data_IF_346943753442
#
_entry.id   IF_346943753442
#
_cell.length_a   1.000
_cell.length_b   1.000
_cell.length_c   1.000
_cell.angle_alpha   90.00
_cell.angle_beta   90.00
_cell.angle_gamma   90.00
#
_symmetry.space_group_name_H-M   'P 1'
#
loop_
_entity.id
_entity.type
_entity.pdbx_description
1 polymer ?
#
# COMPACT_ATOMS: atom_id res chain seq x y z
N UNK A 1 55.46 13.07 26.46
CA UNK A 1 54.25 13.69 26.47
C UNK A 1 53.83 13.42 26.11
N UNK A 2 53.02 11.48 26.09
CA UNK A 2 51.58 11.09 25.74
C UNK A 2 50.49 11.20 26.51
N UNK A 3 49.13 11.52 26.19
CA UNK A 3 47.97 11.15 26.88
C UNK A 3 47.36 12.83 26.94
N UNK A 4 46.39 12.67 25.54
CA UNK A 4 45.06 13.13 26.19
C UNK A 4 43.95 13.18 24.21
N UNK A 5 44.78 13.02 23.52
CA UNK A 5 43.91 12.73 22.48
C UNK A 5 43.43 11.87 21.77
N UNK A 6 43.33 10.95 22.33
CA UNK A 6 42.37 9.78 22.04
C UNK A 6 41.01 8.93 22.42
N UNK A 7 40.45 10.25 23.23
CA UNK A 7 39.76 9.57 24.55
C UNK A 7 37.98 10.60 23.52
N UNK A 8 38.25 11.85 22.97
CA UNK A 8 36.96 12.04 22.37
C UNK A 8 36.44 11.66 21.03
N UNK A 9 37.50 10.81 20.07
CA UNK A 9 36.68 10.17 18.91
C UNK A 9 35.94 8.86 19.38
N UNK A 10 35.94 8.09 20.30
CA UNK A 10 35.29 6.76 20.84
C UNK A 10 34.25 7.08 21.15
N UNK A 11 33.75 8.59 21.98
CA UNK A 11 32.55 9.21 22.65
C UNK A 11 31.59 9.63 22.04
N UNK A 12 32.01 9.56 20.61
CA UNK A 12 31.11 10.78 19.84
C UNK A 12 30.68 10.18 18.63
N UNK A 13 31.16 8.46 18.45
CA UNK A 13 30.85 7.70 17.53
C UNK A 13 29.71 6.91 18.78
N UNK A 14 30.07 6.16 19.57
CA UNK A 14 29.57 5.78 20.56
C UNK A 14 28.03 6.58 20.68
N UNK A 15 27.77 7.73 20.77
CA UNK A 15 27.17 8.91 21.04
C UNK A 15 26.24 8.89 20.26
N UNK A 16 26.76 9.12 18.84
CA UNK A 16 25.61 9.13 17.99
C UNK A 16 25.19 7.84 17.30
N UNK A 17 26.30 6.34 17.44
CA UNK A 17 25.70 5.04 17.31
C UNK A 17 24.39 4.81 18.41
N UNK A 18 24.44 5.01 19.87
CA UNK A 18 23.73 5.18 20.88
C UNK A 18 22.65 6.39 20.33
N UNK A 19 22.21 7.53 19.65
CA UNK A 19 21.40 8.08 19.20
C UNK A 19 20.37 7.53 17.83
N UNK A 20 21.16 6.79 17.41
CA UNK A 20 20.72 6.26 16.14
C UNK A 20 20.03 5.10 16.15
N UNK A 21 20.66 4.38 17.40
CA UNK A 21 19.43 2.96 18.02
C UNK A 21 18.71 3.40 19.04
N UNK A 22 19.02 4.77 19.38
CA UNK A 22 17.98 5.49 20.53
C UNK A 22 16.59 6.34 19.51
N UNK A 23 16.60 6.48 18.25
CA UNK A 23 15.67 6.81 17.91
C UNK A 23 15.00 5.09 16.83
N UNK A 24 15.74 4.73 17.13
CA UNK A 24 14.97 2.61 16.83
C UNK A 24 14.52 2.44 18.23
N UNK A 25 13.46 3.22 18.96
CA UNK A 25 12.26 2.88 20.01
C UNK A 25 11.11 1.70 19.42
N UNK A 26 11.48 1.49 18.04
CA UNK A 26 11.05 0.49 17.64
C UNK A 26 11.68 -0.95 17.41
N UNK A 27 11.07 -2.25 17.02
CA UNK A 27 11.94 -3.37 17.20
C UNK A 27 12.68 -3.44 16.15
N UNK A 28 13.94 -4.04 16.18
CA UNK A 28 14.95 -4.83 14.84
C UNK A 28 14.25 -5.60 14.37
N UNK A 29 12.88 -6.06 14.68
CA UNK A 29 11.71 -7.04 13.85
C UNK A 29 11.08 -6.14 12.65
N UNK A 30 11.13 -4.61 12.76
CA UNK A 30 10.13 -4.22 11.44
C UNK A 30 10.93 -4.05 10.66
N UNK A 31 12.32 -4.21 10.78
CA UNK A 31 13.06 -4.19 9.49
C UNK A 31 12.98 -5.45 8.87
N UNK A 32 12.60 -6.41 9.22
CA UNK A 32 12.27 -7.81 8.48
C UNK A 32 13.09 -8.75 8.87
N UNK A 33 13.23 -9.89 7.32
CA UNK A 33 14.00 -10.53 7.29
C UNK A 33 15.24 -10.44 7.04
N UNK A 34 16.35 -11.54 7.16
CA UNK A 34 18.01 -10.92 6.81
C UNK A 34 18.30 -10.81 5.32
N UNK A 35 18.76 -10.41 4.56
CA UNK A 35 18.94 -10.44 2.86
C UNK A 35 19.15 -11.83 2.33
N UNK A 36 19.91 -12.59 3.17
CA UNK A 36 20.25 -13.64 3.12
C UNK A 36 18.76 -14.76 2.69
N UNK A 37 17.93 -14.52 4.03
CA UNK A 37 16.76 -15.64 3.51
C UNK A 37 16.14 -15.13 2.61
N UNK A 38 15.49 -13.11 1.92
CA UNK A 38 15.08 -13.34 1.14
C UNK A 38 15.68 -13.37 -0.29
N UNK A 39 16.88 -13.42 -0.37
CA UNK A 39 17.70 -14.09 -1.44
C UNK A 39 17.29 -15.09 -1.79
N UNK A 40 17.25 -16.25 -1.08
CA UNK A 40 16.50 -17.69 -0.53
C UNK A 40 15.71 -18.34 -1.57
N UNK A 41 14.96 -17.43 -1.36
CA UNK A 41 13.49 -17.43 -2.15
C UNK A 41 13.27 -16.64 -3.40
N UNK A 42 13.99 -15.52 -3.34
CA UNK A 42 13.88 -14.74 -4.62
C UNK A 42 14.50 -14.89 -6.03
N UNK A 43 16.54 -15.61 -5.55
CA UNK A 43 17.36 -15.93 -6.63
C UNK A 43 16.57 -16.74 -8.10
N UNK A 44 15.62 -17.32 -8.02
CA UNK A 44 14.87 -18.55 -8.32
C UNK A 44 14.02 -17.40 -9.58
N UNK A 45 13.75 -16.51 -9.52
CA UNK A 45 12.73 -15.81 -10.30
C UNK A 45 13.42 -14.83 -11.61
N UNK A 46 12.49 -15.37 -12.90
CA UNK A 46 12.77 -14.96 -14.15
C UNK A 46 12.87 -12.95 -14.07
N UNK A 47 12.42 -12.71 -12.99
CA UNK A 47 12.00 -11.19 -12.60
C UNK A 47 13.35 -10.34 -11.47
N UNK A 48 14.19 -10.95 -11.03
CA UNK A 48 15.06 -11.28 -9.88
C UNK A 48 16.62 -10.97 -10.31
N UNK A 49 16.93 -10.15 -11.13
CA UNK A 49 18.47 -10.39 -11.95
C UNK A 49 19.49 -9.55 -11.11
N UNK A 50 20.80 -9.46 -11.16
CA UNK A 50 21.65 -8.63 -10.46
C UNK A 50 21.71 -8.65 -9.21
N UNK A 51 20.75 -9.29 -8.49
CA UNK A 51 20.67 -9.34 -7.20
C UNK A 51 18.80 -8.65 -6.20
N UNK A 52 18.59 -7.72 -7.29
CA UNK A 52 17.44 -6.99 -7.63
C UNK A 52 16.10 -7.48 -8.00
N UNK A 53 15.08 -6.91 -7.60
CA UNK A 53 14.13 -7.21 -9.17
C UNK A 53 13.92 -5.50 -9.90
N UNK A 54 13.30 -5.69 -11.19
CA UNK A 54 13.16 -4.74 -12.08
C UNK A 54 11.91 -4.81 -12.49
N UNK A 55 11.55 -3.12 -12.42
CA UNK A 55 10.10 -2.41 -12.99
C UNK A 55 10.53 -3.32 -14.79
N UNK A 56 9.00 -3.61 -15.19
CA UNK A 56 9.05 -4.46 -16.76
C UNK A 56 8.96 -2.92 -17.94
N UNK A 57 8.65 -2.01 -16.97
CA UNK A 57 8.87 -0.62 -17.98
C UNK A 57 10.16 -0.11 -17.66
N UNK A 58 11.04 0.67 -19.12
CA UNK A 58 11.86 1.45 -18.95
C UNK A 58 11.68 2.59 -17.90
N UNK A 59 13.07 3.09 -17.16
CA UNK A 59 12.54 4.22 -16.14
C UNK A 59 12.48 5.26 -17.24
N UNK A 60 11.62 6.38 -16.67
CA UNK A 60 11.51 7.66 -16.93
C UNK A 60 13.55 8.59 -17.12
N UNK A 61 13.51 9.00 -18.08
CA UNK A 61 15.23 9.95 -18.17
C UNK A 61 14.62 11.02 -17.31
N UNK A 62 14.48 10.86 -16.16
CA UNK A 62 14.10 12.26 -14.76
C UNK A 62 15.36 11.91 -14.13
N UNK A 63 15.66 13.13 -13.78
CA UNK A 63 17.43 13.37 -12.96
C UNK A 63 17.22 14.79 -11.96
N UNK A 64 16.62 14.62 -10.62
CA UNK A 64 16.64 15.34 -10.09
C UNK A 64 18.02 15.96 -9.27
N UNK A 65 18.31 16.88 -9.10
CA UNK A 65 19.42 17.60 -8.48
C UNK A 65 19.09 17.46 -6.79
N UNK A 66 19.92 18.21 -6.33
CA UNK A 66 20.40 17.60 -4.91
C UNK A 66 19.45 18.54 -4.54
N UNK A 67 19.56 20.01 -4.90
CA UNK A 67 18.79 20.92 -4.25
C UNK A 67 16.93 21.22 -4.46
N UNK A 68 16.64 20.33 -5.81
CA UNK A 68 15.36 19.97 -5.62
C UNK A 68 14.62 18.82 -4.89
N UNK A 69 15.66 17.91 -4.63
CA UNK A 69 15.51 17.19 -3.51
C UNK A 69 15.44 17.34 -2.50
N UNK A 70 16.26 18.82 -1.55
CA UNK A 70 16.06 19.16 -0.39
C UNK A 70 14.54 20.38 -0.34
N UNK A 71 14.06 20.67 -1.31
CA UNK A 71 12.91 21.14 -1.70
C UNK A 71 11.78 20.18 -1.29
N UNK A 72 11.80 18.98 -2.08
CA UNK A 72 10.44 18.37 -1.34
C UNK A 72 10.60 17.89 -0.31
N UNK A 73 12.51 17.43 0.54
CA UNK A 73 12.30 16.97 1.64
C UNK A 73 11.87 18.36 2.91
N UNK A 74 11.80 19.71 2.23
CA UNK A 74 12.25 21.10 3.25
C UNK A 74 10.26 21.18 3.13
N UNK A 75 9.41 20.45 2.08
CA UNK A 75 8.22 20.86 1.99
C UNK A 75 7.24 19.98 2.92
N UNK A 76 8.31 18.84 2.46
CA UNK A 76 7.45 17.36 3.25
C UNK A 76 7.93 17.31 4.98
N UNK A 77 8.21 18.55 5.16
CA UNK A 77 8.58 18.59 6.99
C UNK A 77 7.93 19.94 7.08
N UNK A 78 7.55 21.18 6.40
CA UNK A 78 7.77 22.53 7.09
C UNK A 78 6.20 23.37 6.46
N UNK A 79 5.64 22.58 5.05
CA UNK A 79 4.30 23.14 4.68
C UNK A 79 3.07 22.02 4.73
N UNK A 80 2.57 22.61 6.41
CA UNK A 80 2.13 21.59 6.85
C UNK A 80 0.68 22.58 6.94
N UNK A 81 0.60 23.56 6.36
CA UNK A 81 -1.10 24.59 6.57
C UNK A 81 -1.76 23.76 5.39
N UNK A 82 -1.77 23.49 3.93
CA UNK A 82 -2.47 22.73 3.30
C UNK A 82 -2.56 21.15 3.19
N UNK A 83 -1.34 20.82 3.48
CA UNK A 83 -1.04 19.36 3.09
C UNK A 83 -1.75 18.05 4.84
N UNK A 84 -3.01 19.01 5.22
CA UNK A 84 -3.41 18.54 6.56
C UNK A 84 -4.52 18.93 6.29
N UNK A 85 -5.88 18.45 6.97
CA UNK A 85 -7.34 18.78 6.97
C UNK A 85 -7.20 19.87 7.95
N UNK A 86 -8.29 20.70 7.95
CA UNK A 86 -8.26 21.72 8.94
C UNK A 86 -9.33 21.33 9.84
N UNK A 87 -9.57 20.43 9.91
CA UNK A 87 -11.03 19.69 10.95
C UNK A 87 -10.75 17.76 11.05
N UNK A 88 -11.06 17.64 12.02
CA UNK A 88 -11.14 15.90 11.77
C UNK A 88 -11.91 15.13 11.09
N UNK A 89 -11.11 14.40 9.79
CA UNK A 89 -11.87 13.95 8.99
C UNK A 89 -12.74 13.02 9.32
N UNK A 90 -14.41 12.63 8.97
CA UNK A 90 -14.80 12.01 9.15
C UNK A 90 -14.57 10.69 9.29
N UNK A 91 -15.31 9.61 10.31
CA UNK A 91 -15.04 8.12 10.55
C UNK A 91 -16.97 7.62 9.91
N UNK A 92 -16.70 7.07 9.00
CA UNK A 92 -18.15 6.25 8.98
C UNK A 92 -17.56 5.11 9.73
N UNK A 93 -19.09 4.75 10.95
CA UNK A 93 -19.53 3.28 11.66
C UNK A 93 -20.57 3.59 12.46
N UNK A 94 -21.51 2.74 12.23
CA UNK A 94 -21.98 1.53 13.01
C UNK A 94 -22.32 0.10 11.82
N UNK A 95 -22.69 0.56 10.56
CA UNK A 95 -23.21 -0.91 9.98
C UNK A 95 -21.85 -1.17 8.80
N UNK A 96 -20.68 -1.05 9.20
CA UNK A 96 -19.58 -1.62 8.44
C UNK A 96 -19.51 -2.69 7.54
N UNK A 97 -20.20 -4.00 8.69
CA UNK A 97 -20.12 -5.18 8.51
C UNK A 97 -21.88 -5.81 8.12
N UNK A 98 -22.75 -4.59 8.11
CA UNK A 98 -24.23 -5.22 8.13
C UNK A 98 -24.36 -5.53 6.25
N UNK A 99 -23.40 -5.96 5.11
CA UNK A 99 -23.89 -6.46 4.21
C UNK A 99 -23.59 -7.87 4.00
N UNK A 100 -24.60 -8.57 3.35
CA UNK A 100 -24.21 -9.64 2.68
C UNK A 100 -22.58 -9.67 2.16
N UNK A 101 -21.74 -10.66 2.80
CA UNK A 101 -20.93 -10.71 1.93
C UNK A 101 -20.55 -11.47 0.64
N UNK A 102 -21.85 -11.42 -0.15
CA UNK A 102 -22.20 -12.26 -1.40
C UNK A 102 -22.37 -12.03 -2.15
N UNK A 103 -22.40 -10.24 -2.10
CA UNK A 103 -21.96 -9.20 -3.36
C UNK A 103 -20.77 -8.51 -3.18
N UNK A 104 -20.69 -8.22 -4.39
CA UNK A 104 -19.46 -7.00 -4.22
C UNK A 104 -19.94 -5.97 -3.64
N UNK A 105 -18.75 -5.79 -2.53
CA UNK A 105 -18.42 -4.44 -2.02
C UNK A 105 -17.21 -4.49 -1.66
N UNK A 106 -16.46 -2.91 -0.79
CA UNK A 106 -15.49 -2.27 -0.33
C UNK A 106 -15.76 -1.35 0.88
N UNK A 107 -14.91 -1.78 1.40
CA UNK A 107 -15.04 -0.75 3.02
C UNK A 107 -13.31 -0.50 2.80
N UNK A 108 -13.13 0.94 2.76
CA UNK A 108 -12.24 1.68 3.04
C UNK A 108 -11.60 1.91 4.42
N UNK A 109 -10.99 1.32 4.79
CA UNK A 109 -10.01 2.11 6.20
C UNK A 109 -9.40 2.79 6.36
N UNK A 110 -8.32 3.44 5.35
CA UNK A 110 -7.47 4.48 5.31
C UNK A 110 -6.28 3.75 4.06
N UNK A 111 -5.56 4.74 3.62
CA UNK A 111 -4.33 4.35 3.05
C UNK A 111 -4.90 3.37 1.72
N UNK A 112 -4.14 2.63 1.81
CA UNK A 112 -4.20 1.11 0.79
C UNK A 112 -4.98 0.29 1.58
N UNK A 113 -5.45 0.44 2.87
CA UNK A 113 -6.15 -0.90 3.42
C UNK A 113 -7.62 -0.73 2.90
N UNK A 114 -8.09 -1.83 2.25
CA UNK A 114 -9.47 -1.76 2.00
C UNK A 114 -10.06 -3.17 2.48
N UNK A 115 -11.47 -3.73 3.61
CA UNK A 115 -11.85 -4.99 3.27
C UNK A 115 -12.86 -5.19 2.04
N UNK A 116 -12.51 -5.84 0.87
CA UNK A 116 -13.18 -6.22 -0.18
C UNK A 116 -14.12 -7.77 0.17
N UNK A 117 -15.05 -7.71 0.00
CA UNK A 117 -16.51 -8.80 -0.09
C UNK A 117 -16.51 -8.94 -1.67
N UNK A 118 -16.48 -10.45 -1.99
CA UNK A 118 -16.32 -10.59 -3.25
C UNK A 118 -16.86 -12.38 -3.17
N UNK A 119 -18.12 -12.10 -3.53
CA UNK A 119 -18.52 -13.44 -4.19
C UNK A 119 -18.61 -14.40 -2.51
N UNK A 120 -18.99 -13.63 -1.47
CA UNK A 120 -18.84 -14.69 -0.12
C UNK A 120 -17.63 -14.53 0.96
N UNK A 121 -16.48 -13.99 0.42
CA UNK A 121 -15.50 -13.69 0.68
C UNK A 121 -15.30 -12.40 1.05
N UNK A 122 -14.10 -12.97 2.09
CA UNK A 122 -13.49 -10.79 2.35
C UNK A 122 -11.66 -11.29 2.42
N UNK A 123 -11.85 -10.36 1.44
CA UNK A 123 -10.42 -10.09 1.33
C UNK A 123 -9.70 -8.41 1.98
N UNK A 124 -8.54 -8.88 2.78
CA UNK A 124 -8.29 -7.54 3.72
C UNK A 124 -6.98 -6.69 2.64
N UNK A 125 -6.44 -6.06 2.01
CA UNK A 125 -5.60 -5.38 1.58
C UNK A 125 -4.68 -4.76 2.41
N UNK A 126 -3.75 -4.88 2.14
CA UNK A 126 -2.20 -3.44 2.86
C UNK A 126 -2.86 -3.75 4.23
N UNK A 127 -3.05 -4.33 5.05
CA UNK A 127 -3.39 -3.99 6.47
C UNK A 127 -2.21 -3.02 7.48
N UNK A 128 -2.92 -1.58 7.49
CA UNK A 128 -2.04 -0.35 8.52
C UNK A 128 -3.39 -0.28 9.53
N UNK A 129 -3.01 -0.58 10.79
CA UNK A 129 -3.40 -0.11 11.78
C UNK A 129 -2.77 0.94 13.04
N UNK A 130 -1.16 0.86 12.76
CA UNK A 130 -0.42 1.76 13.41
C UNK A 130 -0.62 3.40 13.28
N UNK A 131 -0.22 3.44 14.05
CA UNK A 131 -0.28 5.48 13.64
C UNK A 131 0.44 5.85 13.31
N UNK A 132 1.66 4.88 12.76
CA UNK A 132 2.99 5.37 12.09
C UNK A 132 3.17 4.54 11.04
N UNK A 133 3.69 4.71 9.74
CA UNK A 133 4.18 3.99 9.12
C UNK A 133 5.76 4.17 9.20
N UNK A 134 6.42 3.65 9.79
CA UNK A 134 7.88 3.50 10.31
C UNK A 134 8.20 2.27 11.08
N UNK A 135 9.53 2.01 10.47
CA UNK A 135 10.63 1.42 11.52
C UNK A 135 10.69 1.78 13.61
N UNK A 136 10.21 2.95 13.66
CA UNK A 136 9.66 3.60 14.69
C UNK A 136 8.46 4.46 15.06
N UNK A 137 8.56 3.87 16.35
CA UNK A 137 7.15 4.60 16.65
C UNK A 137 7.36 6.30 16.92
N UNK A 138 8.32 6.59 17.28
CA UNK A 138 8.73 8.33 17.53
C UNK A 138 8.64 8.93 16.24
N UNK A 139 9.43 8.40 14.88
CA UNK A 139 9.54 9.14 14.03
C UNK A 139 9.22 8.64 12.94
N UNK A 140 8.86 9.17 11.98
CA UNK A 140 7.96 8.88 10.37
C UNK A 140 7.00 9.38 10.60
N UNK A 141 5.94 8.78 9.25
CA UNK A 141 4.65 9.82 8.72
C UNK A 141 3.36 9.20 9.53
N UNK A 142 2.67 10.15 10.46
CA UNK A 142 1.49 9.88 10.86
C UNK A 142 0.39 9.92 10.47
N UNK A 143 -0.59 8.98 10.68
CA UNK A 143 -2.12 9.38 10.18
C UNK A 143 -2.70 10.49 10.30
N UNK A 144 -3.94 10.67 9.82
CA UNK A 144 -4.26 12.03 9.66
C UNK A 144 -5.54 11.30 10.30
N UNK A 145 -6.16 10.45 10.65
CA UNK A 145 -7.36 10.20 11.23
C UNK A 145 -7.12 9.01 11.99
N UNK A 146 -7.86 8.24 13.01
CA UNK A 146 -7.47 6.99 14.00
C UNK A 146 -8.57 6.04 12.91
N UNK A 147 -7.91 4.29 13.10
CA UNK A 147 -8.45 3.78 11.96
C UNK A 147 -9.77 3.90 12.47
N UNK A 148 -11.04 3.45 11.68
CA UNK A 148 -12.53 3.43 11.74
C UNK A 148 -13.10 2.63 12.40
N UNK A 149 -12.24 1.72 12.52
CA UNK A 149 -12.26 0.80 13.72
C UNK A 149 -11.50 -0.60 14.07
N UNK A 150 -11.56 -0.48 15.49
CA UNK A 150 -10.40 -1.49 16.28
C UNK A 150 -9.64 -2.77 15.25
N UNK A 151 -8.64 -3.52 15.25
CA UNK A 151 -8.09 -4.07 14.43
C UNK A 151 -9.20 -5.72 14.70
N UNK A 152 -9.38 -5.63 16.15
CA UNK A 152 -10.25 -6.97 16.57
C UNK A 152 -11.60 -6.81 16.27
N UNK A 153 -11.92 -5.63 15.78
CA UNK A 153 -13.41 -5.19 15.44
C UNK A 153 -13.77 -5.83 13.98
N UNK A 154 -12.85 -6.20 13.45
CA UNK A 154 -12.87 -6.88 11.74
C UNK A 154 -13.46 -7.87 11.68
N UNK A 155 -14.46 -8.81 10.96
CA UNK A 155 -14.89 -9.64 10.54
C UNK A 155 -13.55 -10.85 10.25
N UNK A 156 -14.20 -11.84 10.27
CA UNK A 156 -13.39 -12.85 10.18
C UNK A 156 -12.97 -12.42 8.50
N UNK A 157 -12.16 -12.66 8.28
CA UNK A 157 -11.48 -12.30 6.63
C UNK A 157 -10.88 -13.64 6.29
N UNK A 158 -10.73 -14.11 4.84
CA UNK A 158 -10.70 -15.37 4.48
C UNK A 158 -9.19 -15.17 3.52
N UNK A 159 -8.67 -14.01 3.28
CA UNK A 159 -7.16 -13.77 2.63
C UNK A 159 -7.00 -12.28 2.80
N UNK A 160 -5.55 -12.15 3.25
CA UNK A 160 -4.65 -10.95 3.54
C UNK A 160 -4.05 -11.11 2.62
N UNK A 161 -3.85 -9.60 1.39
CA UNK A 161 -2.81 -9.37 0.62
C UNK A 161 -2.30 -8.38 0.69
N UNK A 162 -0.54 -8.24 0.29
CA UNK A 162 -0.27 -7.38 1.05
C UNK A 162 0.61 -6.72 -0.93
N UNK A 163 0.69 -6.04 -1.06
CA UNK A 163 1.51 -5.69 -2.43
C UNK A 163 2.99 -5.00 -2.45
N UNK A 164 3.35 -5.22 -1.17
CA UNK A 164 5.06 -4.90 -1.43
C UNK A 164 5.38 -4.33 0.02
N UNK A 165 6.76 -4.37 0.58
CA UNK A 165 7.67 -4.43 1.80
C UNK A 165 7.13 -2.72 2.43
N UNK A 166 6.99 -1.65 1.39
CA UNK A 166 6.76 -0.55 2.62
C UNK A 166 6.15 -0.87 3.90
N UNK A 167 6.26 0.41 4.83
CA UNK A 167 5.60 0.13 5.94
C UNK A 167 4.39 1.09 5.98
N UNK A 168 4.26 1.58 5.38
CA UNK A 168 2.74 2.41 5.17
C UNK A 168 1.60 0.66 3.97
N UNK A 169 2.59 -0.49 3.71
CA UNK A 169 1.52 -1.36 3.43
C UNK A 169 2.10 -2.88 4.06
N UNK A 170 2.96 -3.09 4.54
CA UNK A 170 3.48 -3.89 5.62
C UNK A 170 3.49 -3.47 7.29
N UNK A 171 2.85 -3.48 7.77
CA UNK A 171 2.71 -3.00 9.23
C UNK A 171 2.65 -4.34 9.92
N UNK A 172 4.04 -4.33 10.86
CA UNK A 172 4.31 -5.80 11.49
C UNK A 172 3.49 -6.09 12.17
N UNK A 173 2.84 -4.65 13.35
CA UNK A 173 2.48 -5.05 14.37
C UNK A 173 0.75 -5.55 14.11
N UNK A 174 0.23 -5.04 13.06
CA UNK A 174 -0.87 -5.37 12.21
C UNK A 174 -0.29 -6.98 12.03
N UNK A 175 0.15 -7.29 11.21
CA UNK A 175 0.68 -8.57 10.67
C UNK A 175 0.27 -9.43 11.67
N UNK A 176 0.93 -9.50 12.72
CA UNK A 176 1.28 -9.74 14.07
C UNK A 176 0.12 -10.23 14.79
N UNK A 177 -0.85 -8.79 14.73
CA UNK A 177 -2.18 -8.97 15.79
C UNK A 177 -2.99 -9.85 14.48
N UNK A 178 -3.17 -9.70 13.30
CA UNK A 178 -3.96 -10.26 12.70
C UNK A 178 -3.61 -11.88 12.35
N UNK A 179 -2.22 -12.57 12.96
CA UNK A 179 -2.26 -13.64 12.89
C UNK A 179 -2.80 -14.29 13.96
N UNK A 180 -2.47 -13.45 15.19
CA UNK A 180 -3.26 -14.32 16.63
C UNK A 180 -4.80 -14.20 15.78
N UNK A 181 -5.46 -13.56 15.81
CA UNK A 181 -6.96 -12.90 15.80
C UNK A 181 -7.30 -13.52 14.70
N UNK A 182 -6.87 -13.50 13.32
CA UNK A 182 -7.56 -14.47 12.21
C UNK A 182 -6.58 -15.53 11.90
N UNK A 183 -7.73 -16.58 11.00
CA UNK A 183 -6.48 -17.77 10.41
C UNK A 183 -6.23 -17.30 8.88
N UNK A 184 -6.72 -16.09 7.71
CA UNK A 184 -6.96 -16.41 6.77
C UNK A 184 -5.09 -16.22 6.21
N UNK A 185 -4.23 -17.42 5.25
CA UNK A 185 -3.68 -16.70 4.53
C UNK A 185 -3.07 -15.52 4.12
N UNK A 186 -1.65 -14.96 4.28
CA UNK A 186 -1.24 -13.88 3.58
C UNK A 186 -0.95 -14.25 1.82
N UNK A 187 -1.41 -13.49 1.11
CA UNK A 187 -0.96 -13.27 0.11
C UNK A 187 0.07 -12.68 -0.28
N UNK A 188 1.43 -12.87 -0.48
CA UNK A 188 2.16 -11.82 -0.94
C UNK A 188 3.31 -11.96 -1.77
N UNK A 189 4.01 -10.83 -2.35
CA UNK A 189 4.72 -11.05 -3.66
C UNK A 189 6.48 -11.33 -3.06
N UNK A 190 6.59 -12.51 -4.20
CA UNK A 190 8.08 -13.12 -3.56
C UNK A 190 9.29 -12.92 -3.05
N UNK A 191 9.34 -13.23 -1.99
CA UNK A 191 10.51 -12.54 -0.94
C UNK A 191 9.89 -11.92 0.26
N UNK A 192 8.55 -11.31 0.19
CA UNK A 192 7.62 -10.36 1.36
C UNK A 192 7.42 -11.71 2.17
N UNK A 193 7.22 -12.81 1.83
CA UNK A 193 6.87 -14.23 2.73
C UNK A 193 8.37 -14.05 3.65
N UNK A 194 9.24 -14.01 3.30
CA UNK A 194 10.60 -13.99 4.30
C UNK A 194 10.68 -13.21 5.54
N UNK A 195 9.80 -12.04 5.27
CA UNK A 195 9.84 -11.25 6.36
C UNK A 195 8.61 -11.64 7.39
N UNK A 196 7.77 -12.53 6.91
CA UNK A 196 6.25 -12.82 7.52
C UNK A 196 7.17 -14.32 8.57
N UNK A 197 7.83 -15.10 7.47
CA UNK A 197 8.37 -15.99 8.19
C UNK A 197 9.22 -15.31 9.69
N UNK A 198 10.48 -14.59 9.44
CA UNK A 198 11.28 -14.27 10.27
C UNK A 198 10.45 -12.99 11.08
N UNK A 199 8.80 -13.36 11.44
CA UNK A 199 7.96 -12.80 12.25
C UNK A 199 7.19 -13.45 13.02
N UNK A 200 7.33 -14.86 12.86
CA UNK A 200 6.76 -15.78 12.95
C UNK A 200 5.65 -16.44 12.66
N UNK A 201 5.20 -16.04 11.38
CA UNK A 201 4.04 -16.39 10.66
C UNK A 201 4.52 -18.24 10.00
N UNK A 202 3.22 -19.22 10.27
CA UNK A 202 3.31 -19.91 10.17
C UNK A 202 3.29 -20.16 8.41
N UNK A 203 4.06 -21.01 7.36
CA UNK A 203 4.22 -21.19 6.17
C UNK A 203 3.13 -21.89 5.61
N UNK A 204 2.05 -22.47 6.60
CA UNK A 204 1.03 -22.66 5.46
C UNK A 204 -0.25 -21.40 5.74
N UNK A 205 0.50 -20.30 6.32
CA UNK A 205 -0.37 -19.17 6.28
C UNK A 205 -0.13 -18.77 5.32
N UNK A 206 1.17 -18.45 4.41
CA UNK A 206 1.81 -17.60 3.39
C UNK A 206 1.92 -18.41 2.11
N UNK A 207 1.25 -17.61 1.48
CA UNK A 207 1.41 -17.62 -0.06
C UNK A 207 2.19 -16.83 -0.59
N UNK A 208 3.13 -17.13 -1.40
CA UNK A 208 4.41 -15.88 -1.53
C UNK A 208 4.77 -16.45 -3.08
N UNK A 209 4.04 -15.18 -3.60
CA UNK A 209 4.05 -15.64 -5.60
C UNK A 209 4.73 -14.54 -6.42
N UNK A 210 4.97 -14.96 -7.54
CA UNK A 210 6.08 -13.97 -8.58
C UNK A 210 4.47 -13.86 -9.54
N UNK A 211 4.74 -12.48 -10.42
CA UNK A 211 3.99 -12.07 -11.20
C UNK A 211 3.43 -13.07 -12.06
N UNK A 212 2.18 -12.62 -12.93
CA UNK A 212 1.28 -13.89 -13.10
C UNK A 212 1.17 -15.55 -12.29
N UNK A 213 1.98 -15.91 -11.37
CA UNK A 213 1.19 -16.60 -10.26
C UNK A 213 -0.38 -16.42 -9.53
N UNK A 214 -1.16 -17.33 -9.65
CA UNK A 214 -2.30 -17.67 -8.40
C UNK A 214 -2.27 -18.27 -7.66
N UNK A 215 -2.97 -17.84 -6.14
CA UNK A 215 -2.93 -19.00 -5.42
C UNK A 215 -4.79 -18.92 -5.13
N UNK A 216 -5.10 -19.74 -4.29
CA UNK A 216 -6.51 -19.63 -4.13
C UNK A 216 -6.76 -20.25 -2.97
N UNK A 217 -7.94 -19.60 -2.30
CA UNK A 217 -9.26 -20.10 -0.87
C UNK A 217 -10.30 -21.11 -1.60
N UNK A 218 -10.39 -21.47 -1.46
CA UNK A 218 -11.42 -22.36 -2.19
C UNK A 218 -11.85 -22.25 -3.96
N UNK A 219 -12.84 -21.38 -4.30
CA UNK A 219 -13.09 -20.94 -5.37
C UNK A 219 -13.09 -19.21 -5.61
N UNK A 220 -12.40 -18.68 -4.45
CA UNK A 220 -11.51 -17.41 -4.95
C UNK A 220 -10.20 -17.98 -5.28
N UNK A 221 -9.63 -17.10 -6.56
CA UNK A 221 -8.78 -16.61 -7.01
C UNK A 221 -7.68 -15.58 -6.84
N UNK A 222 -6.36 -15.47 -6.36
CA UNK A 222 -5.71 -14.27 -6.08
C UNK A 222 -4.31 -14.34 -6.91
N UNK A 223 -4.34 -13.82 -7.83
CA UNK A 223 -3.29 -13.51 -8.98
C UNK A 223 -2.29 -11.94 -8.36
N UNK A 224 -1.29 -12.56 -8.62
CA UNK A 224 -0.01 -11.47 -8.41
C UNK A 224 0.46 -11.18 -9.70
N UNK A 225 0.07 -9.74 -10.14
CA UNK A 225 0.58 -8.99 -11.50
C UNK A 225 1.55 -8.15 -11.27
N UNK A 226 2.09 -7.41 -12.04
CA UNK A 226 2.48 -6.99 -12.57
C UNK A 226 2.19 -5.31 -12.01
N UNK A 227 3.15 -4.73 -11.37
CA UNK A 227 2.95 -3.36 -10.74
C UNK A 227 4.18 -2.38 -11.38
N UNK A 228 4.17 -1.22 -11.19
CA UNK A 228 5.43 -0.28 -11.08
C UNK A 228 5.83 0.19 -10.16
N UNK A 229 6.93 0.24 -9.34
CA UNK A 229 7.17 0.46 -8.20
C UNK A 229 8.32 -0.11 -7.35
N UNK A 230 8.86 0.02 -6.58
CA UNK A 230 10.12 -0.77 -5.99
C UNK A 230 9.98 -1.20 -4.65
N UNK A 231 10.86 -1.83 -4.02
CA UNK A 231 10.87 -2.56 -2.24
C UNK A 231 11.88 -1.58 -1.81
N UNK A 232 11.47 -2.00 -0.10
CA UNK A 232 12.58 -1.80 1.11
C UNK A 232 11.99 -1.09 1.79
N UNK A 233 12.94 -1.75 3.16
CA UNK A 233 12.79 -1.77 4.13
C UNK A 233 13.61 -0.79 5.21
N UNK A 234 14.73 -0.77 4.78
CA UNK A 234 16.04 -0.13 5.16
C UNK A 234 17.04 0.22 4.50
N UNK A 235 18.11 -0.04 4.32
CA UNK A 235 19.28 0.27 3.42
C UNK A 235 19.30 -0.69 2.37
N UNK A 236 18.70 -1.92 1.77
CA UNK A 236 18.39 -2.55 0.94
C UNK A 236 17.21 -2.44 0.46
N UNK A 237 17.13 -2.43 -1.40
CA UNK A 237 15.70 -1.65 -1.95
C UNK A 237 16.04 -2.94 -2.99
N UNK A 238 14.80 -3.44 -3.24
CA UNK A 238 14.30 -3.72 -4.70
C UNK A 238 14.81 -5.67 -4.41
N UNK A 239 14.88 -5.99 -3.20
CA UNK A 239 15.22 -7.75 -3.06
C UNK A 239 14.07 -8.04 -3.00
N UNK A 240 12.58 -7.81 -2.60
CA UNK A 240 11.33 -8.64 -2.65
C UNK A 240 11.26 -7.54 -3.76
N UNK A 241 9.35 -8.71 -4.36
CA UNK A 241 9.22 -8.07 -4.98
C UNK A 241 8.05 -7.55 -4.68
N UNK A 242 7.39 -6.37 -5.58
CA UNK A 242 5.84 -5.14 -5.49
C UNK A 242 4.92 -5.42 -6.66
N UNK A 243 3.78 -5.69 -6.58
CA UNK A 243 2.99 -6.16 -6.99
C UNK A 243 1.47 -5.69 -7.11
N UNK A 244 0.57 -5.70 -7.95
CA UNK A 244 -0.58 -5.19 -8.10
C UNK A 244 -1.40 -6.65 -8.02
N UNK A 245 -3.03 -6.73 -7.40
CA UNK A 245 -3.57 -8.16 -7.55
C UNK A 245 -4.71 -8.27 -7.85
N UNK A 246 -5.32 -8.84 -8.79
CA UNK A 246 -6.30 -9.16 -8.88
C UNK A 246 -6.92 -10.59 -8.60
N UNK A 247 -8.23 -10.05 -7.61
CA UNK A 247 -8.77 -11.24 -7.00
C UNK A 247 -10.41 -11.43 -7.29
N UNK A 248 -10.52 -12.55 -7.94
CA UNK A 248 -11.81 -12.95 -8.72
C UNK A 248 -12.42 -13.93 -8.00
N UNK A 249 -13.64 -13.58 -7.90
CA UNK A 249 -14.56 -15.31 -7.64
C UNK A 249 -15.44 -15.73 -8.67
N UNK A 250 -16.31 -16.17 -8.44
CA UNK A 250 -16.88 -16.82 -9.23
C UNK A 250 -17.75 -16.40 -10.32
N UNK A 251 -18.72 -14.81 -9.94
CA UNK A 251 -19.09 -13.57 -10.42
C UNK A 251 -18.10 -12.76 -10.66
N UNK A 252 -17.78 -11.99 -9.86
CA UNK A 252 -17.28 -10.47 -9.26
C UNK A 252 -15.92 -10.88 -9.70
N UNK A 253 -15.20 -9.81 -10.20
CA UNK A 253 -13.57 -9.46 -10.42
C UNK A 253 -13.06 -8.12 -9.80
N UNK A 254 -12.17 -8.22 -9.04
CA UNK A 254 -11.91 -6.61 -8.37
C UNK A 254 -10.04 -6.43 -8.24
N UNK A 255 -9.64 -5.44 -9.04
CA UNK A 255 -8.39 -5.45 -9.07
C UNK A 255 -7.99 -4.09 -7.87
N UNK A 256 -7.30 -4.76 -7.29
CA UNK A 256 -6.25 -4.13 -6.41
C UNK A 256 -4.88 -3.23 -6.77
N UNK A 257 -4.30 -2.65 -7.00
CA UNK A 257 -3.49 -1.58 -7.21
C UNK A 257 -2.33 -1.03 -6.80
N UNK A 258 -1.75 -1.40 -5.09
CA UNK A 258 -1.21 -1.38 -4.16
C UNK A 258 -0.74 -0.08 -4.54
N UNK A 259 0.13 0.75 -4.39
CA UNK A 259 0.52 2.06 -4.75
C UNK A 259 1.50 2.57 -6.23
N UNK A 260 1.20 1.32 -7.29
CA UNK A 260 2.18 1.07 -8.26
C UNK A 260 2.09 2.87 -8.86
N UNK A 261 2.79 3.44 -10.19
CA UNK A 261 2.96 4.21 -11.07
C UNK A 261 2.02 4.03 -11.93
N UNK A 262 2.38 4.31 -13.17
CA UNK A 262 1.56 4.36 -14.53
C UNK A 262 2.48 3.18 -15.17
N UNK A 263 1.64 1.71 -15.79
CA UNK A 263 2.48 0.85 -16.38
C UNK A 263 1.69 0.28 -17.62
N UNK A 264 2.38 0.04 -18.46
CA UNK A 264 1.82 -0.41 -20.22
C UNK A 264 0.99 -1.91 -19.73
N UNK A 265 1.60 -2.35 -18.58
CA UNK A 265 0.73 -3.80 -18.62
C UNK A 265 -0.07 -3.30 -17.84
N UNK A 266 -1.29 -2.47 -17.76
CA UNK A 266 -2.64 -2.08 -17.41
C UNK A 266 -3.71 -3.11 -18.22
N UNK A 267 -3.21 -2.42 -19.89
CA UNK A 267 -3.99 -2.92 -20.70
C UNK A 267 -4.13 -4.53 -20.95
N UNK A 268 -2.98 -5.14 -20.96
CA UNK A 268 -3.26 -6.42 -20.82
C UNK A 268 -3.67 -7.36 -19.55
N UNK A 269 -3.32 -6.67 -18.42
CA UNK A 269 -3.99 -7.06 -17.23
C UNK A 269 -5.23 -7.29 -17.83
N UNK A 270 -6.09 -5.78 -18.17
CA UNK A 270 -7.34 -6.05 -18.58
C UNK A 270 -7.65 -7.11 -19.41
N UNK A 271 -7.13 -6.93 -20.89
CA UNK A 271 -7.59 -8.27 -21.17
C UNK A 271 -7.34 -9.58 -20.68
N UNK A 272 -6.37 -9.76 -19.94
CA UNK A 272 -6.08 -11.56 -19.18
C UNK A 272 -7.10 -11.38 -18.20
N UNK A 273 -7.77 -10.47 -17.13
CA UNK A 273 -8.41 -11.06 -15.89
C UNK A 273 -9.64 -10.31 -16.29
N UNK A 274 -9.79 -9.20 -16.97
CA UNK A 274 -11.02 -8.01 -17.05
C UNK A 274 -11.84 -8.91 -17.56
N UNK A 275 -13.27 -8.36 -18.06
CA UNK A 275 -13.04 -6.61 -16.94
C UNK A 275 -13.59 -6.75 -15.65
N UNK A 276 -13.08 -5.97 -14.72
CA UNK A 276 -13.25 -5.96 -13.29
C UNK A 276 -14.14 -5.17 -13.06
N UNK A 277 -15.13 -5.43 -11.92
CA UNK A 277 -16.25 -4.90 -11.42
C UNK A 277 -16.08 -3.57 -10.47
N UNK A 278 -14.91 -3.90 -9.81
CA UNK A 278 -14.16 -2.98 -9.44
C UNK A 278 -12.38 -2.47 -9.02
N UNK A 279 -12.07 -1.83 -9.04
CA UNK A 279 -10.74 -1.43 -9.18
C UNK A 279 -10.49 0.00 -8.30
N UNK A 280 -9.55 -0.58 -7.15
CA UNK A 280 -8.76 0.06 -5.89
C UNK A 280 -7.85 0.63 -6.35
N UNK A 281 -7.25 1.82 -6.49
CA UNK A 281 -6.41 2.44 -7.65
C UNK A 281 -5.62 3.83 -6.80
N UNK A 282 -4.22 4.27 -6.54
CA UNK A 282 -3.92 4.92 -5.85
C UNK A 282 -3.86 6.26 -6.36
N UNK A 283 -4.27 7.57 -5.82
CA UNK A 283 -4.43 8.51 -6.52
C UNK A 283 -3.29 9.66 -5.80
N UNK A 284 -2.89 9.04 -4.69
CA UNK A 284 -1.70 9.90 -3.91
C UNK A 284 -0.29 9.68 -3.75
N UNK A 285 0.57 10.38 -3.02
CA UNK A 285 1.77 9.85 -2.87
C UNK A 285 2.71 10.46 -4.36
N UNK A 286 1.86 11.24 -5.84
CA UNK A 286 2.23 11.62 -6.56
C UNK A 286 3.61 12.52 -6.48
N UNK A 287 4.59 13.22 -7.07
CA UNK A 287 5.26 14.16 -7.54
C UNK A 287 5.93 14.04 -8.41
N UNK A 288 6.16 15.08 -9.41
CA UNK A 288 6.75 14.93 -10.44
C UNK A 288 8.66 15.17 -10.48
N UNK A 289 8.81 14.45 -9.14
CA UNK A 289 10.02 14.15 -8.61
C UNK A 289 10.33 12.80 -8.64
N UNK A 290 9.38 12.03 -9.00
CA UNK A 290 9.04 10.45 -9.05
C UNK A 290 7.80 9.80 -10.17
N UNK A 291 7.99 10.72 -11.04
CA UNK A 291 6.99 10.69 -11.99
C UNK A 291 6.40 8.81 -12.08
N UNK A 292 7.34 8.19 -11.62
CA UNK A 292 7.04 6.38 -12.57
C UNK A 292 7.00 5.59 -10.97
N UNK A 293 6.95 6.16 -10.00
CA UNK A 293 6.70 5.28 -8.47
C UNK A 293 5.06 5.45 -8.20
N UNK A 294 4.77 6.51 -8.43
CA UNK A 294 3.26 6.64 -7.85
C UNK A 294 2.46 7.06 -9.04
N UNK A 295 1.26 6.06 -9.52
CA UNK A 295 0.11 7.26 -10.33
C UNK A 295 -0.09 8.43 -9.68
N UNK A 296 -0.37 9.91 -10.97
CA UNK A 296 -1.10 10.77 -10.33
C UNK A 296 -2.60 10.78 -10.77
N UNK A 297 -3.31 11.07 -10.36
CA UNK A 297 -4.89 10.81 -10.32
C UNK A 297 -5.31 10.98 -11.77
N UNK A 298 -5.02 11.59 -13.21
CA UNK A 298 -5.27 11.29 -14.37
C UNK A 298 -4.83 10.32 -14.67
N UNK A 299 -3.39 9.40 -14.54
CA UNK A 299 -2.93 8.38 -14.71
C UNK A 299 -4.11 7.21 -13.94
N UNK A 300 -4.71 7.26 -12.83
CA UNK A 300 -5.45 6.30 -12.16
C UNK A 300 -6.95 6.23 -12.63
N UNK A 301 -7.16 7.17 -13.88
CA UNK A 301 -7.85 7.29 -14.85
C UNK A 301 -8.28 6.31 -15.92
N UNK A 302 -6.73 6.59 -16.14
CA UNK A 302 -6.25 5.89 -17.12
C UNK A 302 -6.14 4.56 -17.32
N UNK A 303 -5.25 4.02 -15.93
CA UNK A 303 -5.44 2.90 -15.42
C UNK A 303 -6.26 2.12 -15.36
N UNK A 304 -7.36 2.54 -14.86
CA UNK A 304 -8.69 1.87 -14.85
C UNK A 304 -9.73 1.57 -16.14
N UNK A 305 -9.58 3.03 -17.29
CA UNK A 305 -9.83 2.35 -18.32
C UNK A 305 -9.12 1.44 -19.35
N UNK A 306 -8.07 1.02 -18.82
CA UNK A 306 -6.72 -0.02 -19.22
C UNK A 306 -7.55 -1.28 -18.82
N UNK A 307 -8.27 -1.30 -17.34
CA UNK A 307 -8.73 -2.67 -16.77
C UNK A 307 -9.82 -2.79 -17.51
N UNK A 308 -10.63 -1.98 -17.10
CA UNK A 308 -12.27 -1.98 -17.30
C UNK A 308 -12.79 -0.76 -18.25
N UNK A 309 -13.87 -0.97 -18.08
CA UNK A 309 -14.69 -0.63 -19.31
C UNK A 309 -15.99 -0.20 -18.68
N UNK A 310 -16.67 -0.98 -17.42
CA UNK A 310 -17.74 -0.96 -16.49
C UNK A 310 -17.50 -0.77 -15.30
N UNK A 311 -16.25 -1.45 -14.86
CA UNK A 311 -16.48 -1.53 -13.04
C UNK A 311 -16.51 0.19 -12.51
N UNK A 312 -16.57 0.02 -11.21
CA UNK A 312 -15.99 1.27 -10.23
C UNK A 312 -14.80 1.61 -9.52
N UNK A 313 -14.61 2.84 -9.96
CA UNK A 313 -13.13 3.07 -9.59
C UNK A 313 -13.42 3.52 -7.85
N UNK A 314 -12.43 3.28 -6.81
CA UNK A 314 -12.42 3.38 -5.91
C UNK A 314 -10.91 3.80 -5.65
N UNK A 315 -10.47 5.16 -4.82
CA UNK A 315 -9.12 5.46 -4.95
C UNK A 315 -9.06 5.29 -3.22
N UNK A 316 -7.62 5.07 -4.04
CA UNK A 316 -7.08 4.65 -2.55
C UNK A 316 -5.27 5.22 -1.97
N UNK A 317 -4.33 5.35 -1.02
CA UNK A 317 -3.33 5.42 -1.06
C UNK A 317 -3.27 7.32 -1.09
N UNK A 318 -4.42 7.71 0.09
CA UNK A 318 -4.54 9.05 0.07
C UNK A 318 -5.54 9.52 1.07
N UNK A 319 -5.42 10.70 1.52
CA UNK A 319 -6.24 11.31 3.12
C UNK A 319 -5.73 10.77 4.23
N UNK A 320 -5.14 9.70 4.33
CA UNK A 320 -4.60 9.11 5.47
C UNK A 320 -2.95 9.44 6.26
N UNK A 321 -1.96 8.90 5.29
CA UNK A 321 -0.67 9.49 5.33
C UNK A 321 0.06 10.66 4.28
N UNK A 322 0.56 11.83 5.26
CA UNK A 322 1.45 12.31 4.31
C UNK A 322 2.89 11.87 3.65
N UNK A 323 2.55 11.39 2.44
CA UNK A 323 3.93 10.97 2.06
C UNK A 323 4.62 11.54 1.03
N UNK A 324 3.79 12.20 0.15
CA UNK A 324 4.33 13.81 -0.89
C UNK A 324 4.19 15.13 -0.54
N UNK A 325 4.51 16.27 -0.99
CA UNK A 325 4.20 17.11 -0.94
C UNK A 325 3.29 17.84 -1.93
N UNK A 326 2.06 17.35 -1.62
CA UNK A 326 1.01 17.52 -2.13
C UNK A 326 -0.65 18.43 -1.52
N UNK A 327 -1.16 19.21 -1.10
CA UNK A 327 -2.61 19.27 -0.57
C UNK A 327 -2.93 18.12 -0.13
N UNK A 328 -3.17 17.89 0.90
CA UNK A 328 -4.25 16.48 1.28
C UNK A 328 -5.12 16.07 0.71
N UNK A 329 -6.30 17.00 0.14
CA UNK A 329 -7.72 16.92 -0.87
C UNK A 329 -7.36 16.65 -2.03
N UNK A 330 -6.02 17.61 -2.68
CA UNK A 330 -6.13 17.57 -4.13
C UNK A 330 -6.18 16.24 -4.95
N UNK A 331 -5.74 14.97 -4.42
CA UNK A 331 -5.50 13.94 -4.92
C UNK A 331 -7.15 13.12 -5.28
N UNK A 332 -7.98 13.08 -4.42
CA UNK A 332 -9.77 13.13 -5.41
C UNK A 332 -10.77 14.19 -5.88
N UNK A 333 -10.01 15.52 -5.94
CA UNK A 333 -10.65 16.66 -6.83
C UNK A 333 -9.65 16.52 -8.08
N UNK A 334 -8.46 16.10 -8.15
CA UNK A 334 -8.00 15.64 -9.61
C UNK A 334 -8.77 14.29 -10.05
N UNK A 335 -9.02 13.46 -9.13
CA UNK A 335 -9.44 12.65 -9.51
C UNK A 335 -10.91 12.47 -10.28
N UNK A 336 -11.74 13.64 -9.75
CA UNK A 336 -13.05 13.11 -10.09
C UNK A 336 -12.80 14.40 -11.04
N UNK A 337 -12.17 15.57 -11.23
CA UNK A 337 -11.75 16.19 -12.42
C UNK A 337 -11.69 15.39 -13.50
N UNK A 338 -10.81 14.70 -13.89
CA UNK A 338 -10.17 13.92 -15.00
C UNK A 338 -11.62 12.62 -15.23
N UNK A 339 -11.93 12.01 -14.22
CA UNK A 339 -12.74 11.21 -14.53
C UNK A 339 -14.08 11.76 -15.35
N UNK A 340 -14.66 13.06 -14.69
CA UNK A 340 -16.12 13.65 -15.33
C UNK A 340 -15.98 13.25 -17.12
N UNK A 341 -14.63 13.85 -17.71
CA UNK A 341 -15.11 13.82 -19.36
C UNK A 341 -14.79 12.41 -19.25
N UNK A 342 -14.44 11.61 -18.95
CA UNK A 342 -13.91 10.26 -19.55
C UNK A 342 -15.34 9.47 -18.77
N UNK A 343 -16.13 9.72 -18.39
CA UNK A 343 -17.52 9.03 -17.89
C UNK A 343 -16.94 7.94 -16.81
N UNK A 344 -15.93 7.85 -16.16
CA UNK A 344 -15.52 6.67 -15.28
C UNK A 344 -16.53 7.02 -13.90
N UNK A 345 -16.48 5.96 -13.39
CA UNK A 345 -17.21 5.89 -12.32
C UNK A 345 -16.58 5.70 -11.09
N UNK A 346 -17.06 6.82 -10.04
CA UNK A 346 -15.93 7.01 -9.21
C UNK A 346 -17.40 7.32 -7.63
N UNK A 347 -16.69 6.74 -7.08
CA UNK A 347 -17.38 6.74 -5.55
C UNK A 347 -15.84 7.21 -4.80
N UNK A 348 -15.71 7.84 -3.80
CA UNK A 348 -14.44 8.55 -2.51
C UNK A 348 -15.47 7.96 -1.30
N UNK A 349 -15.25 6.89 -0.70
CA UNK A 349 -15.71 6.45 0.59
C UNK A 349 -15.15 7.47 1.83
N UNK A 350 -15.54 7.79 2.73
CA UNK A 350 -15.17 8.20 3.88
C UNK A 350 -14.40 7.15 4.45
N UNK A 351 -13.20 7.14 5.51
CA UNK A 351 -13.00 5.82 5.83
C UNK A 351 -14.27 5.76 6.98
N UNK A 352 -13.90 4.18 7.23
CA UNK A 352 -15.09 3.27 7.22
C UNK A 352 -16.01 3.17 6.92
N UNK A 353 -16.24 3.86 5.22
CA UNK A 353 -17.57 4.11 4.72
C UNK A 353 -17.49 2.42 3.89
N UNK A 354 -18.52 1.71 3.81
CA UNK A 354 -18.70 0.41 3.20
C UNK A 354 -19.83 1.05 1.92
N UNK A 355 -19.12 0.51 0.55
CA UNK A 355 -19.62 0.64 -0.99
C UNK A 355 -19.80 -0.69 -1.75
N UNK A 356 -21.04 -0.64 -2.43
CA UNK A 356 -21.77 -1.31 -3.03
C UNK A 356 -21.59 -0.93 -4.48
N UNK A 357 -20.98 -1.42 -5.33
CA UNK A 357 -20.46 -0.86 -6.89
C UNK A 357 -22.14 -0.97 -7.68
N UNK A 358 -22.91 -1.89 -7.11
CA UNK A 358 -24.64 -1.69 -7.89
C UNK A 358 -25.47 -0.70 -7.25
N UNK A 359 -24.81 -0.23 -6.16
CA UNK A 359 -25.85 0.69 -5.59
C UNK A 359 -25.17 2.05 -5.08
N UNK A 360 -24.03 2.73 -5.62
CA UNK A 360 -23.30 3.98 -5.46
C UNK A 360 -24.00 5.17 -4.65
N UNK A 361 -24.02 5.19 -3.26
CA UNK A 361 -24.30 6.05 -1.86
C UNK A 361 -23.97 7.65 -2.73
N UNK A 362 -25.08 8.38 -2.46
CA UNK A 362 -24.89 9.94 -2.68
C UNK A 362 -23.48 10.09 -2.55
N UNK A 363 -22.87 10.45 -3.16
CA UNK A 363 -20.91 11.35 -2.63
C UNK A 363 -21.43 12.51 -1.99
N UNK A 364 -20.53 12.40 -1.07
CA UNK A 364 -20.58 13.45 0.17
C UNK A 364 -19.01 13.94 0.50
N UNK A 365 -18.71 15.26 -0.44
CA UNK A 365 -17.52 15.51 -0.36
C UNK A 365 -16.84 15.60 1.23
N UNK A 366 -16.70 14.83 1.86
CA UNK A 366 -16.11 15.09 2.82
C UNK A 366 -14.52 15.81 3.58
N UNK A 367 -13.95 15.70 1.95
CA UNK A 367 -12.28 15.60 2.29
C UNK A 367 -12.65 17.46 1.83
N UNK A 368 -14.21 18.27 1.56
CA UNK A 368 -13.84 19.47 1.50
C UNK A 368 -13.64 20.65 3.03
N UNK A 369 -12.92 20.01 3.96
CA UNK A 369 -12.78 20.31 5.18
C UNK A 369 -13.17 21.82 5.69
#
# INVERSE_FOLDING_TARGET
MRGALRLAAGTASLAAGSWVVRALHGAPAALGAHPAAIRAVTQGSPNYRDGVFVNLDPGSDFTMDREEMRLVAWDLIGNRGVSRPAAPIPLAAPALFDGDPRRLAVSWFGHSTALLEIDGYRVLTDPVWSNRCSPSDIVGPQRLHPPPVPLEGLPAVDAVVVSHDHYDHLDIDTVLALARTQRAPFFVPLGVGAHLRAWGIPEHRIVELDWHQSGRVDELIVTCLPARHFSGRFLDRNTTLWASWAVMGPNHRAYFGGDTGYTQSFAQIGADHGPFDLTLLPVGAYNTAWPDVHMNPEEAVRAHLDLTDSGLLVPIHWGTFRLAPHPWAEPVERLLAAAAPARVAVTVPAPGQRIDPTAPGKSNPWWRL
#
